data_IF_741002266335
#
_entry.id   IF_741002266335
#
_cell.length_a   1.000
_cell.length_b   1.000
_cell.length_c   1.000
_cell.angle_alpha   90.00
_cell.angle_beta   90.00
_cell.angle_gamma   90.00
#
_symmetry.space_group_name_H-M   'P 1'
#
loop_
_entity.id
_entity.type
_entity.pdbx_description
1 polymer ?
#
# COMPACT_ATOMS: atom_id res chain seq x y z
N UNK A 1 8.11 15.29 -18.88
CA UNK A 1 7.28 15.56 -17.95
C UNK A 1 6.56 14.55 -16.99
N UNK A 2 6.31 14.66 -16.04
CA UNK A 2 6.14 13.09 -15.25
C UNK A 2 4.38 13.22 -15.35
N UNK A 3 3.79 11.89 -15.81
CA UNK A 3 2.39 12.45 -15.59
C UNK A 3 2.32 11.47 -14.12
N UNK A 4 0.89 12.11 -13.17
CA UNK A 4 0.47 11.98 -12.44
C UNK A 4 0.13 10.30 -12.79
N UNK A 5 0.79 8.93 -12.57
CA UNK A 5 0.13 7.78 -12.27
C UNK A 5 -0.15 7.25 -10.79
N UNK A 6 -1.62 7.93 -11.13
CA UNK A 6 -2.83 7.15 -10.11
C UNK A 6 -3.30 6.16 -10.66
N UNK A 7 -2.64 4.81 -10.66
CA UNK A 7 -3.23 4.05 -9.73
C UNK A 7 -3.22 3.83 -8.42
N UNK A 8 -4.44 3.89 -7.64
CA UNK A 8 -4.35 3.98 -6.53
C UNK A 8 -3.80 2.95 -5.48
N UNK A 9 -2.63 3.70 -5.12
CA UNK A 9 -1.88 2.99 -3.83
C UNK A 9 -2.46 3.45 -2.76
N UNK A 10 -3.55 3.08 -1.81
CA UNK A 10 -4.04 2.85 -0.99
C UNK A 10 -2.99 3.80 -0.21
N UNK A 11 -3.01 5.47 -0.08
CA UNK A 11 -2.75 6.48 0.56
C UNK A 11 -3.54 5.88 1.78
N UNK A 12 -3.03 5.70 2.96
CA UNK A 12 -3.17 5.75 4.03
C UNK A 12 -3.51 7.46 4.22
N UNK A 13 -5.49 7.39 4.14
CA UNK A 13 -5.93 8.74 3.86
C UNK A 13 -4.82 9.75 4.83
N UNK A 14 -4.85 10.47 4.37
CA UNK A 14 -4.23 12.06 4.74
C UNK A 14 -5.47 12.89 5.05
N UNK A 15 -6.19 12.07 6.50
CA UNK A 15 -7.49 12.71 6.86
C UNK A 15 -6.80 13.95 7.90
N UNK A 16 -6.90 15.04 6.53
CA UNK A 16 -6.81 16.16 6.81
C UNK A 16 -8.41 17.14 7.78
N UNK A 17 -8.01 16.84 8.87
CA UNK A 17 -9.21 17.48 9.86
C UNK A 17 -8.97 18.86 10.03
N UNK A 18 -9.67 19.58 10.29
CA UNK A 18 -9.69 21.50 10.29
C UNK A 18 -9.89 21.40 11.72
N UNK A 19 -8.23 21.80 12.44
CA UNK A 19 -8.35 22.36 14.07
C UNK A 19 -8.41 23.52 14.08
N UNK A 20 -8.64 23.58 15.12
CA UNK A 20 -8.39 25.35 15.68
C UNK A 20 -7.68 25.35 16.48
N UNK A 21 -6.73 26.24 15.86
CA UNK A 21 -5.72 26.76 16.13
C UNK A 21 -4.47 25.71 16.24
N UNK A 22 -2.84 26.44 15.82
CA UNK A 22 -1.61 25.54 15.45
C UNK A 22 -0.89 25.38 16.83
N UNK A 23 -1.44 24.71 17.48
CA UNK A 23 -1.30 24.71 18.62
C UNK A 23 -0.76 23.05 18.62
N UNK A 24 0.46 22.16 18.75
CA UNK A 24 0.45 21.05 18.28
C UNK A 24 0.69 20.27 19.79
N UNK A 25 -0.57 19.38 20.52
CA UNK A 25 -0.17 18.65 21.72
C UNK A 25 1.03 17.51 21.51
N UNK A 26 2.18 17.12 22.55
CA UNK A 26 2.57 15.87 22.65
C UNK A 26 1.76 15.15 23.66
N UNK A 27 1.76 14.09 22.78
CA UNK A 27 0.89 12.60 23.35
C UNK A 27 1.69 11.38 23.39
N UNK A 28 1.65 10.77 25.18
CA UNK A 28 2.31 9.55 24.94
C UNK A 28 1.60 8.43 24.46
N UNK A 29 1.62 6.97 24.19
CA UNK A 29 1.21 5.82 24.09
C UNK A 29 -0.27 5.73 24.48
N UNK A 30 -0.42 5.71 25.76
CA UNK A 30 -1.24 5.83 26.61
C UNK A 30 -2.27 6.90 26.33
N UNK A 31 -1.79 8.00 25.93
CA UNK A 31 -3.08 9.39 25.36
C UNK A 31 -3.91 8.92 24.34
N UNK A 32 -2.99 8.04 23.36
CA UNK A 32 -3.36 8.07 22.49
C UNK A 32 -4.52 6.12 22.06
N UNK A 33 -4.99 5.71 23.48
CA UNK A 33 -5.37 4.39 23.39
C UNK A 33 -6.74 4.29 22.30
N UNK A 34 -7.66 6.05 22.97
CA UNK A 34 -8.74 5.69 22.32
C UNK A 34 -8.87 5.59 20.91
N UNK A 35 -7.96 6.06 19.80
CA UNK A 35 -7.58 6.08 18.64
C UNK A 35 -7.55 4.92 17.60
N UNK A 36 -7.98 5.09 16.46
CA UNK A 36 -7.61 4.01 15.70
C UNK A 36 -6.10 3.86 15.10
N UNK A 37 -5.87 2.67 15.16
CA UNK A 37 -4.53 2.85 14.17
C UNK A 37 -4.56 2.29 12.76
N UNK A 38 -4.40 2.76 11.76
CA UNK A 38 -4.71 2.23 10.44
C UNK A 38 -3.69 2.16 9.93
N UNK A 39 -2.94 0.35 9.36
CA UNK A 39 -2.00 -0.05 9.19
C UNK A 39 -2.22 0.18 7.24
N UNK A 40 -1.11 -0.04 6.59
CA UNK A 40 -0.92 0.24 5.24
C UNK A 40 0.07 -0.90 4.88
N UNK A 41 0.20 -1.92 4.14
CA UNK A 41 1.07 -2.20 3.62
C UNK A 41 1.13 -2.77 1.67
N UNK A 42 2.15 -1.52 0.70
CA UNK A 42 2.35 -1.45 0.07
C UNK A 42 3.17 -2.03 -0.98
N UNK A 43 3.44 -3.14 -1.91
CA UNK A 43 3.74 -4.24 -2.41
C UNK A 43 4.04 -3.61 -4.00
N UNK A 44 4.60 -3.00 -4.74
CA UNK A 44 4.47 -2.03 -5.89
C UNK A 44 5.67 -2.67 -6.85
N UNK A 45 5.39 -3.52 -7.71
CA UNK A 45 6.86 -3.90 -8.80
C UNK A 45 6.38 -3.01 -10.08
N UNK A 46 6.68 -1.91 -9.76
CA UNK A 46 6.76 -1.04 -10.93
C UNK A 46 8.01 -1.18 -12.19
N UNK A 47 7.94 -1.36 -13.08
CA UNK A 47 9.10 -1.74 -14.09
C UNK A 47 9.65 -0.20 -14.39
N UNK A 48 9.11 0.87 -14.32
CA UNK A 48 9.68 1.88 -14.92
C UNK A 48 9.92 2.87 -14.11
N UNK A 49 9.96 2.63 -12.88
CA UNK A 49 10.47 3.32 -11.27
C UNK A 49 10.70 1.63 -10.16
N UNK A 50 11.26 1.57 -10.73
CA UNK A 50 11.41 0.60 -9.49
C UNK A 50 12.00 0.85 -8.00
N UNK A 51 12.79 2.29 -7.98
CA UNK A 51 13.33 2.39 -6.70
C UNK A 51 12.27 3.68 -6.38
N UNK A 52 10.86 3.69 -6.52
CA UNK A 52 9.87 4.58 -6.04
C UNK A 52 10.07 4.57 -4.94
N UNK A 53 10.17 5.85 -3.88
CA UNK A 53 10.03 5.84 -2.59
C UNK A 53 8.51 5.53 -1.96
N UNK A 54 8.61 4.33 -1.60
CA UNK A 54 7.15 3.91 -0.84
C UNK A 54 6.42 2.49 -1.32
N UNK A 55 7.31 2.37 -2.20
CA UNK A 55 6.42 1.35 -3.77
C UNK A 55 6.51 0.17 -2.44
N UNK A 56 7.57 0.17 -1.44
CA UNK A 56 7.50 -1.36 -0.50
C UNK A 56 7.89 -1.42 0.51
N UNK A 57 6.80 -0.96 1.06
CA UNK A 57 6.54 -0.30 2.84
C UNK A 57 5.60 -0.61 3.11
N UNK A 58 5.70 -0.98 4.80
CA UNK A 58 4.52 -1.14 5.34
C UNK A 58 4.37 0.40 6.85
N UNK A 59 3.35 0.70 6.53
CA UNK A 59 2.97 2.03 7.81
C UNK A 59 2.08 1.53 8.36
N UNK A 60 1.95 2.19 9.69
CA UNK A 60 1.31 2.43 10.35
C UNK A 60 1.02 4.08 11.12
N UNK A 61 -0.06 4.99 11.27
CA UNK A 61 -0.72 5.74 11.28
C UNK A 61 -1.97 5.72 12.42
N UNK A 62 -1.26 6.84 13.89
CA UNK A 62 -3.14 7.26 14.32
C UNK A 62 -4.28 8.06 13.90
N UNK A 63 -5.31 7.63 13.56
CA UNK A 63 -6.53 8.68 13.49
C UNK A 63 -5.86 10.34 13.90
N UNK A 64 -6.37 11.13 13.09
CA UNK A 64 -6.29 12.52 13.91
C UNK A 64 -7.56 12.88 14.53
N UNK A 65 -7.14 13.53 15.43
CA UNK A 65 -7.51 14.56 16.36
C UNK A 65 -9.67 15.01 15.72
N UNK A 66 -9.86 14.60 16.72
CA UNK A 66 -11.43 15.23 16.02
C UNK A 66 -11.81 16.72 16.16
N UNK A 67 -12.59 16.47 15.18
CA UNK A 67 -12.42 18.49 14.99
C UNK A 67 -12.62 19.34 16.08
N UNK A 68 -12.07 20.40 16.34
CA UNK A 68 -12.02 20.98 17.76
C UNK A 68 -11.04 20.85 18.45
N UNK A 69 -10.42 19.60 18.40
CA UNK A 69 -9.33 19.52 19.44
C UNK A 69 -8.16 19.78 18.33
N UNK A 70 -6.76 20.32 19.63
CA UNK A 70 -5.33 20.35 18.71
C UNK A 70 -4.79 19.21 18.23
N UNK A 71 -3.76 19.49 17.51
CA UNK A 71 -3.22 18.83 16.82
C UNK A 71 -1.99 17.68 17.40
N UNK A 72 -2.03 16.58 17.32
CA UNK A 72 -1.30 15.53 18.44
C UNK A 72 -0.06 15.06 17.78
N UNK A 73 1.11 14.80 18.35
CA UNK A 73 2.30 14.40 17.93
C UNK A 73 2.88 13.65 18.73
N UNK A 74 3.73 12.04 18.14
CA UNK A 74 4.10 11.61 19.24
C UNK A 74 5.51 11.95 20.35
N UNK A 75 4.99 12.08 21.61
CA UNK A 75 5.80 11.80 22.28
C UNK A 75 7.91 11.21 22.24
N UNK A 76 8.60 12.08 22.70
CA UNK A 76 9.91 12.14 21.97
C UNK A 76 10.79 10.70 22.14
N UNK A 77 10.25 10.08 22.83
CA UNK A 77 10.73 8.81 23.68
C UNK A 77 9.96 7.54 22.82
N UNK A 78 9.17 7.79 21.82
CA UNK A 78 8.55 6.55 21.32
C UNK A 78 9.20 5.78 20.33
N UNK A 79 9.13 4.46 20.28
CA UNK A 79 9.79 3.43 19.37
C UNK A 79 8.82 2.84 18.48
N UNK A 80 8.99 2.66 17.33
CA UNK A 80 8.67 1.61 16.86
C UNK A 80 9.42 0.67 16.03
N UNK A 81 8.85 -0.81 16.19
CA UNK A 81 9.79 -1.97 15.39
C UNK A 81 8.31 -2.79 14.53
N UNK A 82 8.92 -3.05 13.27
CA UNK A 82 8.94 -4.25 12.28
C UNK A 82 9.02 -5.67 12.54
N UNK A 83 8.35 -6.59 12.92
CA UNK A 83 9.13 -7.83 12.86
C UNK A 83 10.57 -7.37 13.57
N UNK A 84 10.62 -7.18 14.91
CA UNK A 84 11.85 -6.47 15.71
C UNK A 84 12.91 -5.79 15.21
N UNK A 85 12.49 -5.47 13.86
CA UNK A 85 13.54 -4.16 13.33
C UNK A 85 12.95 -2.87 13.60
N UNK A 86 13.69 -1.81 13.49
CA UNK A 86 13.45 -0.04 13.63
C UNK A 86 12.38 0.21 12.64
N UNK A 87 11.44 1.07 12.64
CA UNK A 87 10.86 1.45 11.98
C UNK A 87 10.99 3.31 12.09
N UNK A 88 11.28 3.86 10.76
CA UNK A 88 11.01 5.59 10.86
C UNK A 88 9.82 6.02 11.41
N UNK A 89 10.40 6.13 12.45
CA UNK A 89 9.16 7.66 12.81
C UNK A 89 8.59 8.87 12.63
N UNK A 90 7.64 9.29 12.12
CA UNK A 90 7.31 10.86 11.47
C UNK A 90 6.41 11.40 12.77
N UNK A 91 6.49 12.30 13.90
CA UNK A 91 5.80 12.47 14.83
C UNK A 91 4.54 13.12 15.20
N UNK A 92 4.00 13.76 13.62
CA UNK A 92 2.71 14.22 13.15
C UNK A 92 3.43 15.97 14.14
N UNK A 93 1.62 16.40 14.23
CA UNK A 93 1.23 17.37 14.54
C UNK A 93 0.96 18.33 13.57
N UNK A 94 0.90 19.99 13.56
CA UNK A 94 0.53 20.73 12.29
C UNK A 94 1.39 20.43 12.05
N UNK A 95 0.85 21.26 10.27
CA UNK A 95 1.62 21.12 8.92
C UNK A 95 2.20 22.47 9.24
N UNK A 96 3.68 22.39 9.24
CA UNK A 96 4.80 23.28 8.75
C UNK A 96 4.33 24.17 7.26
N UNK A 97 3.67 23.53 6.28
CA UNK A 97 3.65 23.72 4.94
C UNK A 97 2.70 25.13 4.84
N UNK A 98 3.42 26.06 4.21
CA UNK A 98 2.65 27.59 3.89
C UNK A 98 1.48 27.18 3.82
N UNK A 99 0.27 27.67 4.19
CA UNK A 99 -1.29 27.58 3.71
C UNK A 99 -1.89 27.04 4.04
N UNK A 100 -1.85 25.74 5.12
CA UNK A 100 -2.38 24.67 5.70
C UNK A 100 -2.12 24.55 7.35
N UNK A 101 -1.72 25.91 7.98
CA UNK A 101 -1.51 25.65 9.39
C UNK A 101 -2.82 24.97 10.41
N UNK A 102 -4.08 25.06 9.56
CA UNK A 102 -5.41 24.54 10.48
C UNK A 102 -5.22 23.25 10.18
N UNK A 103 -4.22 22.48 9.54
CA UNK A 103 -4.41 20.99 9.09
C UNK A 103 -3.40 20.16 10.05
N UNK A 104 -3.66 19.01 10.53
CA UNK A 104 -2.86 18.21 11.50
C UNK A 104 -2.45 16.92 10.18
N UNK A 105 -1.40 16.77 10.39
CA UNK A 105 -0.59 15.11 10.55
C UNK A 105 -0.66 14.40 10.92
N UNK A 106 -0.81 12.97 10.63
CA UNK A 106 -0.77 11.81 11.06
C UNK A 106 0.65 11.40 11.89
N UNK A 107 0.57 11.62 13.46
CA UNK A 107 1.65 10.47 14.08
C UNK A 107 1.33 9.24 13.10
N UNK A 108 2.89 8.84 12.77
CA UNK A 108 2.96 7.38 11.69
C UNK A 108 4.34 6.89 12.15
N UNK A 109 4.58 5.25 11.95
CA UNK A 109 5.94 4.90 11.67
C UNK A 109 5.53 3.97 10.58
N UNK A 110 7.18 4.18 9.81
CA UNK A 110 6.74 3.48 8.53
C UNK A 110 8.31 2.07 8.37
N UNK A 111 8.12 1.35 7.95
CA UNK A 111 9.47 0.65 7.62
C UNK A 111 9.39 0.13 5.73
N UNK A 112 10.43 0.61 5.08
CA UNK A 112 10.70 0.36 3.80
C UNK A 112 11.83 -0.92 3.89
N UNK A 113 11.04 -1.97 2.79
CA UNK A 113 11.57 -3.20 2.70
C UNK A 113 12.42 -3.57 1.45
N UNK A 114 13.35 -4.29 1.75
CA UNK A 114 13.50 -4.51 0.03
C UNK A 114 13.21 -5.99 -0.22
N UNK A 115 12.21 -5.78 -1.79
CA UNK A 115 11.41 -6.75 -2.31
C UNK A 115 12.20 -8.27 -2.82
N UNK A 116 13.26 -7.47 -3.02
CA UNK A 116 14.12 -9.21 -3.47
C UNK A 116 14.40 -9.92 -2.04
N UNK A 117 14.64 -9.29 -1.04
CA UNK A 117 15.07 -9.94 0.83
C UNK A 117 13.78 -10.63 0.58
N UNK A 118 13.04 -9.55 0.85
CA UNK A 118 11.40 -10.05 1.09
C UNK A 118 10.82 -11.16 0.49
N UNK A 119 10.99 -11.52 -0.73
CA UNK A 119 10.95 -12.49 -1.80
C UNK A 119 11.39 -13.95 -1.16
N UNK A 120 12.36 -13.91 -0.69
CA UNK A 120 13.70 -14.65 0.24
C UNK A 120 13.01 -15.63 1.73
N UNK A 121 11.97 -14.38 2.49
CA UNK A 121 12.05 -14.74 3.50
C UNK A 121 10.87 -15.66 3.93
N UNK A 122 10.80 -16.77 5.17
CA UNK A 122 9.76 -17.31 5.02
C UNK A 122 8.44 -16.48 4.96
N UNK A 123 7.01 -17.28 4.47
CA UNK A 123 5.86 -16.54 4.51
C UNK A 123 5.70 -16.40 6.32
N UNK A 124 4.79 -15.38 6.78
CA UNK A 124 4.50 -15.57 8.13
C UNK A 124 3.45 -14.44 8.42
N UNK A 125 3.81 -14.14 10.26
CA UNK A 125 2.86 -12.92 10.70
C UNK A 125 3.66 -11.68 10.42
N UNK A 126 2.92 -10.37 10.30
CA UNK A 126 3.53 -9.39 10.10
C UNK A 126 3.21 -9.50 11.85
N UNK A 127 4.60 -8.24 12.75
CA UNK A 127 4.06 -7.84 14.18
C UNK A 127 4.58 -6.49 13.90
N UNK A 128 4.23 -5.85 14.50
CA UNK A 128 4.15 -4.06 14.36
C UNK A 128 4.13 -3.51 16.18
N UNK A 129 5.46 -3.28 16.88
CA UNK A 129 5.08 -2.85 18.24
C UNK A 129 5.82 -1.13 18.23
N UNK A 130 4.96 -0.32 18.97
CA UNK A 130 4.86 0.89 19.15
C UNK A 130 5.06 0.91 20.74
N UNK A 131 6.48 1.44 21.36
CA UNK A 131 6.52 1.36 22.83
C UNK A 131 7.04 2.88 23.45
N UNK A 132 6.49 3.21 24.73
CA UNK A 132 7.31 4.21 25.21
C UNK A 132 7.19 4.12 26.57
N UNK A 133 7.15 5.30 27.79
CA UNK A 133 7.54 4.33 29.41
C UNK A 133 6.22 4.41 30.02
N UNK A 134 5.43 4.66 28.85
CA UNK A 134 3.67 5.13 29.26
C UNK A 134 2.62 3.68 29.14
N UNK A 135 3.47 2.80 27.84
CA UNK A 135 2.21 2.08 26.86
C UNK A 135 3.05 1.03 26.10
N UNK A 136 2.61 0.42 25.51
CA UNK A 136 2.78 -0.69 24.61
C UNK A 136 2.07 -0.84 23.56
N UNK A 137 1.96 -0.37 21.78
CA UNK A 137 1.16 -0.71 21.43
C UNK A 137 1.59 -1.37 20.42
N UNK A 138 0.89 -2.82 20.24
CA UNK A 138 0.82 -4.08 19.31
C UNK A 138 -0.03 -4.41 18.14
N UNK A 139 0.23 -4.70 17.20
CA UNK A 139 -0.29 -5.02 15.73
C UNK A 139 0.28 -6.21 15.47
N UNK A 140 -0.47 -7.46 15.22
CA UNK A 140 -0.22 -8.69 14.39
C UNK A 140 -1.46 -9.30 13.00
N UNK A 141 -0.74 -8.91 12.13
CA UNK A 141 -1.69 -9.45 10.86
C UNK A 141 -0.80 -10.91 10.87
N UNK A 142 -1.87 -11.20 10.45
CA UNK A 142 -1.58 -13.28 9.84
C UNK A 142 -1.33 -13.22 9.06
N UNK A 143 -0.47 -14.09 8.58
CA UNK A 143 0.01 -14.27 6.87
C UNK A 143 0.24 -13.17 6.38
N UNK A 144 0.51 -11.86 7.09
CA UNK A 144 0.48 -10.78 5.85
C UNK A 144 2.29 -10.66 5.68
N UNK A 145 2.95 -11.19 5.83
CA UNK A 145 4.49 -11.25 5.70
C UNK A 145 4.66 -11.95 4.14
N UNK A 146 4.31 -11.84 2.93
CA UNK A 146 4.27 -12.46 1.60
C UNK A 146 4.84 -11.88 0.78
N UNK A 147 5.67 -11.96 -0.34
CA UNK A 147 5.59 -11.42 -1.32
C UNK A 147 4.63 -11.54 -2.23
N UNK A 148 3.98 -10.84 -2.95
CA UNK A 148 2.65 -11.02 -3.81
C UNK A 148 3.34 -11.04 -5.36
N UNK A 149 2.94 -11.70 -6.17
CA UNK A 149 3.17 -11.54 -7.61
C UNK A 149 1.52 -11.78 -8.60
N UNK A 150 1.85 -11.47 -9.68
CA UNK A 150 0.41 -12.14 -10.46
C UNK A 150 1.63 -13.04 -11.20
N UNK A 151 0.93 -14.24 -11.31
CA UNK A 151 2.05 -15.28 -12.58
C UNK A 151 0.93 -15.56 -13.77
N UNK A 152 1.74 -15.10 -14.91
CA UNK A 152 1.29 -15.51 -16.06
C UNK A 152 0.80 -17.19 -16.38
N UNK A 153 -0.29 -17.52 -16.28
CA UNK A 153 -0.92 -19.08 -16.37
C UNK A 153 -0.49 -19.35 -18.35
N UNK A 154 0.08 -18.75 -19.04
CA UNK A 154 0.21 -18.95 -20.41
C UNK A 154 1.43 -19.74 -20.89
N UNK A 155 1.83 -20.46 -21.68
CA UNK A 155 2.82 -20.68 -22.06
C UNK A 155 4.16 -19.82 -22.34
N UNK A 156 5.30 -20.03 -21.56
CA UNK A 156 6.26 -18.74 -21.59
C UNK A 156 6.03 -17.80 -20.89
N UNK A 157 6.62 -16.71 -21.07
CA UNK A 157 6.01 -15.48 -20.84
C UNK A 157 4.97 -14.90 -21.55
N UNK A 158 4.20 -13.44 -20.73
CA UNK A 158 3.13 -12.54 -21.23
C UNK A 158 4.00 -11.65 -22.53
N UNK A 159 5.05 -11.95 -22.53
CA UNK A 159 5.89 -10.98 -23.32
C UNK A 159 4.98 -10.58 -24.76
N UNK A 160 4.19 -11.14 -25.46
CA UNK A 160 3.30 -10.97 -26.54
C UNK A 160 1.76 -11.03 -26.62
N UNK A 161 1.50 -10.39 -26.78
CA UNK A 161 -0.13 -9.97 -26.75
C UNK A 161 -1.35 -10.31 -27.99
N UNK A 162 -1.56 -11.11 -28.34
CA UNK A 162 -2.62 -11.00 -29.37
C UNK A 162 -3.85 -10.59 -29.42
N UNK A 163 -3.86 -9.36 -30.21
CA UNK A 163 -5.09 -8.90 -30.11
C UNK A 163 -6.62 -9.90 -30.29
N UNK A 164 -7.93 -9.55 -29.78
CA UNK A 164 -8.90 -10.19 -29.30
C UNK A 164 -8.45 -11.77 -28.54
N UNK A 165 -7.40 -11.72 -28.00
CA UNK A 165 -7.11 -13.20 -27.48
C UNK A 165 -7.52 -12.63 -25.72
N UNK A 166 -7.77 -13.74 -24.89
CA UNK A 166 -7.66 -13.91 -23.83
C UNK A 166 -6.46 -14.55 -23.10
N UNK A 167 -6.10 -13.89 -21.79
CA UNK A 167 -4.79 -14.35 -21.22
C UNK A 167 -4.97 -14.14 -19.30
N UNK A 168 -4.76 -15.52 -19.20
CA UNK A 168 -4.67 -15.31 -17.27
C UNK A 168 -3.64 -15.02 -16.38
N UNK A 169 -3.98 -14.70 -15.43
CA UNK A 169 -3.01 -14.42 -14.58
C UNK A 169 -3.35 -14.67 -13.04
N UNK A 170 -2.62 -15.31 -12.50
CA UNK A 170 -2.76 -16.03 -11.31
C UNK A 170 -2.51 -14.80 -9.88
N UNK A 171 -2.95 -14.35 -8.73
CA UNK A 171 -2.65 -14.03 -7.85
C UNK A 171 -1.75 -15.54 -7.15
N UNK A 172 -0.73 -14.72 -6.68
CA UNK A 172 0.22 -15.60 -5.35
C UNK A 172 0.63 -14.82 -4.25
N UNK A 173 0.26 -15.29 -3.08
CA UNK A 173 0.21 -16.66 -2.91
C UNK A 173 -1.69 -17.31 -3.33
N UNK A 174 -1.56 -18.33 -3.76
CA UNK A 174 -2.87 -18.58 -3.57
C UNK A 174 -3.83 -19.54 -2.18
N UNK A 175 -3.10 -19.00 -1.34
CA UNK A 175 -4.33 -19.13 0.12
C UNK A 175 -4.66 -18.15 -0.06
N UNK A 176 -4.17 -16.32 -0.44
CA UNK A 176 -5.19 -15.26 -0.53
C UNK A 176 -6.18 -15.29 -1.41
N UNK A 177 -7.49 -14.48 -1.40
CA UNK A 177 -8.04 -14.25 -2.43
C UNK A 177 -8.20 -12.08 -2.54
N UNK A 178 -7.46 -12.03 -3.48
CA UNK A 178 -7.50 -10.35 -3.65
C UNK A 178 -9.01 -10.08 -3.64
N UNK A 179 -9.25 -8.36 -3.76
CA UNK A 179 -10.26 -7.27 -4.05
C UNK A 179 -10.55 -8.05 -5.93
N UNK A 180 -11.16 -6.58 -6.16
CA UNK A 180 -11.13 -7.02 -7.35
C UNK A 180 -9.82 -6.09 -8.27
N UNK A 181 -9.16 -7.12 -9.15
CA UNK A 181 -8.17 -6.50 -9.65
C UNK A 181 -8.26 -5.35 -10.76
N UNK A 182 -7.49 -4.59 -10.83
CA UNK A 182 -7.73 -3.43 -11.74
C UNK A 182 -6.58 -4.18 -12.96
N UNK A 183 -7.11 -3.64 -13.75
CA UNK A 183 -6.00 -3.73 -15.09
C UNK A 183 -5.75 -2.70 -15.96
N UNK A 184 -4.42 -2.16 -16.32
CA UNK A 184 -4.57 -1.11 -16.71
C UNK A 184 -3.17 -1.25 -18.26
N UNK A 185 -3.06 -0.82 -19.33
CA UNK A 185 -2.86 -1.34 -20.30
C UNK A 185 -1.96 0.15 -20.86
N UNK A 186 -0.65 0.71 -20.51
CA UNK A 186 -0.05 1.45 -20.82
C UNK A 186 0.91 2.03 -22.56
N UNK A 187 0.69 2.44 -23.45
CA UNK A 187 1.13 2.23 -24.43
C UNK A 187 2.32 3.23 -24.41
N UNK A 188 4.19 2.55 -24.47
CA UNK A 188 4.92 2.83 -25.11
C UNK A 188 5.04 4.04 -25.93
N UNK A 189 5.60 5.86 -25.12
CA UNK A 189 5.10 6.80 -25.52
C UNK A 189 3.67 7.15 -25.78
N UNK A 190 2.99 6.79 -25.31
CA UNK A 190 1.67 6.86 -25.48
C UNK A 190 1.35 8.11 -24.25
N UNK A 191 -0.16 8.63 -23.67
CA UNK A 191 -0.39 9.69 -23.47
C UNK A 191 -1.45 9.38 -22.20
N UNK A 192 -2.30 8.24 -22.92
CA UNK A 192 -3.28 7.88 -22.27
C UNK A 192 -3.11 6.60 -21.15
N UNK A 193 -3.71 5.86 -20.81
CA UNK A 193 -3.98 4.49 -20.01
C UNK A 193 -5.25 3.93 -20.65
N UNK A 194 -5.29 2.48 -20.85
CA UNK A 194 -6.65 2.23 -21.15
C UNK A 194 -6.67 1.41 -20.30
N UNK A 195 -7.98 1.13 -19.27
CA UNK A 195 -8.53 0.02 -18.38
C UNK A 195 -9.05 -0.94 -19.18
N UNK A 196 -8.22 -2.24 -18.66
CA UNK A 196 -8.54 -3.63 -19.63
C UNK A 196 -9.76 -3.88 -18.36
N UNK A 197 -10.89 -4.81 -19.07
CA UNK A 197 -12.20 -5.63 -18.47
C UNK A 197 -11.21 -6.78 -17.71
N UNK A 198 -11.46 -7.40 -16.95
CA UNK A 198 -11.01 -8.48 -16.12
C UNK A 198 -12.14 -9.02 -15.85
N UNK A 199 -12.04 -10.45 -15.92
CA UNK A 199 -12.86 -11.57 -15.39
C UNK A 199 -12.15 -11.95 -14.19
N UNK A 200 -12.38 -12.10 -12.83
CA UNK A 200 -11.82 -12.82 -11.55
C UNK A 200 -12.67 -13.57 -11.12
N UNK A 201 -11.93 -14.99 -10.96
CA UNK A 201 -12.66 -16.29 -10.31
C UNK A 201 -11.36 -16.24 -9.51
N UNK A 202 -12.00 -16.15 -8.24
CA UNK A 202 -10.80 -15.91 -6.88
C UNK A 202 -9.32 -15.26 -7.16
N UNK A 203 -8.44 -16.05 -7.02
CA UNK A 203 -7.16 -15.26 -7.24
C UNK A 203 -6.66 -15.37 -8.72
N UNK A 204 -7.71 -16.26 -9.52
CA UNK A 204 -7.19 -15.97 -11.26
C UNK A 204 -7.87 -15.12 -11.89
N UNK A 205 -7.26 -14.40 -12.59
CA UNK A 205 -7.52 -13.14 -12.81
C UNK A 205 -7.48 -13.12 -14.91
N UNK A 206 -8.44 -12.84 -15.65
CA UNK A 206 -8.35 -13.12 -17.00
C UNK A 206 -8.87 -12.05 -17.49
N UNK A 207 -8.01 -11.45 -18.94
CA UNK A 207 -8.20 -10.47 -19.60
C UNK A 207 -8.07 -10.16 -20.74
N UNK A 208 -8.69 -9.72 -21.62
CA UNK A 208 -8.69 -9.75 -22.96
C UNK A 208 -8.42 -8.70 -23.75
N UNK A 209 -7.66 -8.38 -24.40
CA UNK A 209 -6.54 -7.29 -25.22
C UNK A 209 -7.81 -6.97 -26.68
N UNK A 210 -7.84 -6.30 -26.67
CA UNK A 210 -9.18 -5.06 -27.76
C UNK A 210 -8.37 -5.74 -28.79
N UNK A 211 -9.36 -6.08 -29.70
CA UNK A 211 -9.02 -6.27 -30.94
C UNK A 211 -8.74 -5.31 -31.69
N UNK A 212 -8.98 -3.64 -31.73
CA UNK A 212 -8.04 -2.01 -31.83
C UNK A 212 -7.22 -1.38 -30.92
N UNK A 213 -6.83 -2.95 -29.98
CA UNK A 213 -5.65 -2.30 -29.38
C UNK A 213 -4.12 -2.01 -30.19
N UNK A 214 -3.48 -0.65 -30.21
CA UNK A 214 -2.50 -0.60 -31.16
C UNK A 214 -1.69 -1.54 -31.22
N UNK A 215 -0.79 -2.09 -32.16
CA UNK A 215 0.27 -3.10 -31.97
C UNK A 215 1.57 -2.34 -32.15
N UNK A 216 2.14 -2.22 -30.34
CA UNK A 216 3.37 -1.32 -30.13
C UNK A 216 3.49 -2.09 -28.48
N UNK A 217 4.91 -1.86 -27.96
CA UNK A 217 5.26 -2.16 -26.67
C UNK A 217 4.12 -1.30 -26.07
N UNK A 218 3.68 -2.05 -24.63
CA UNK A 218 2.83 -1.90 -23.58
C UNK A 218 3.25 -2.01 -22.36
N UNK A 219 3.45 -1.37 -21.09
CA UNK A 219 3.15 -1.99 -19.65
C UNK A 219 2.11 -2.24 -19.64
N UNK A 220 1.52 -3.29 -19.19
CA UNK A 220 0.37 -3.96 -18.73
C UNK A 220 1.08 -3.89 -16.72
N UNK A 221 -0.16 -3.59 -16.22
CA UNK A 221 -0.21 -3.43 -15.19
C UNK A 221 -1.23 -3.71 -14.70
N UNK A 222 -1.42 -4.68 -13.24
CA UNK A 222 -2.52 -5.57 -12.44
C UNK A 222 -2.30 -5.07 -11.27
N UNK A 223 -2.85 -4.87 -10.23
CA UNK A 223 -3.23 -4.00 -8.94
C UNK A 223 -4.35 -4.62 -8.51
N UNK A 224 -3.98 -4.71 -7.11
CA UNK A 224 -5.25 -5.39 -6.08
C UNK A 224 -5.07 -5.12 -4.78
N UNK A 225 -6.18 -4.67 -4.06
CA UNK A 225 -6.34 -4.29 -2.69
C UNK A 225 -6.07 -6.23 -1.94
N UNK A 226 -5.69 -6.35 -0.93
CA UNK A 226 -6.10 -7.43 0.04
C UNK A 226 -6.50 -7.49 1.57
N UNK A 227 -7.30 -7.31 1.93
CA UNK A 227 -7.82 -6.81 3.50
C UNK A 227 -6.99 -8.02 4.30
N UNK A 228 -6.37 -7.24 5.91
CA UNK A 228 -5.52 -7.91 6.36
C UNK A 228 -6.07 -8.68 7.30
N UNK A 229 -5.71 -9.90 8.42
CA UNK A 229 -6.33 -10.84 9.41
C UNK A 229 -5.50 -9.80 10.46
N UNK A 230 -6.40 -8.87 11.21
CA UNK A 230 -6.08 -8.65 12.27
C UNK A 230 -5.91 -9.22 13.19
N UNK A 231 -5.10 -10.49 13.93
CA UNK A 231 -4.84 -11.26 15.11
C UNK A 231 -5.22 -10.84 16.46
N UNK A 232 -4.21 -9.63 16.10
CA UNK A 232 -4.16 -8.70 17.55
C UNK A 232 -4.05 -7.37 17.36
N UNK A 233 -4.73 -6.40 18.36
CA UNK A 233 -4.92 -5.16 18.21
C UNK A 233 -4.68 -4.81 19.83
N UNK A 234 -3.76 -4.36 20.23
CA UNK A 234 -4.01 -3.89 21.58
C UNK A 234 -3.30 -2.76 21.60
N UNK A 235 -3.40 -1.97 22.68
CA UNK A 235 -3.25 -0.33 23.48
C UNK A 235 -3.91 0.94 22.72
N UNK A 236 -4.98 0.21 21.83
CA UNK A 236 -5.32 1.35 20.77
C UNK A 236 -6.87 1.14 20.76
N UNK A 237 -7.79 1.76 20.21
CA UNK A 237 -9.36 1.48 20.07
C UNK A 237 -9.84 0.29 19.18
N UNK A 238 -9.04 0.12 18.00
CA UNK A 238 -9.25 -0.22 16.72
C UNK A 238 -7.98 -0.14 15.90
N UNK A 239 -7.72 -1.23 15.09
CA UNK A 239 -6.86 -1.30 14.11
C UNK A 239 -7.65 -1.48 12.69
N UNK A 240 -7.43 -1.20 12.11
CA UNK A 240 -8.16 -1.44 10.30
C UNK A 240 -6.75 -0.79 9.15
N UNK A 241 -7.07 -1.45 8.38
CA UNK A 241 -6.20 -1.59 6.92
C UNK A 241 -6.25 -2.39 6.56
N UNK A 242 -5.02 -2.34 5.43
CA UNK A 242 -5.10 -3.49 4.00
C UNK A 242 -3.62 -2.80 3.42
N UNK A 243 -3.92 -4.44 2.21
CA UNK A 243 -2.31 -4.50 1.69
C UNK A 243 -2.41 -4.44 0.32
N UNK A 244 -1.78 -3.22 -0.47
CA UNK A 244 -1.88 -3.18 -1.91
C UNK A 244 -0.79 -4.35 -2.40
N UNK A 245 -0.96 -4.94 -3.27
CA UNK A 245 -0.03 -4.99 -4.61
C UNK A 245 -0.38 -4.83 -6.65
N UNK A 246 0.61 -4.09 -6.61
CA UNK A 246 0.47 -4.35 -8.04
C UNK A 246 1.90 -4.83 -8.99
N UNK A 247 1.86 -5.18 -10.28
CA UNK A 247 2.68 -5.71 -10.85
C UNK A 247 2.67 -4.89 -12.25
N UNK A 248 3.86 -4.47 -12.80
CA UNK A 248 4.46 -4.29 -14.41
C UNK A 248 4.40 -5.53 -15.12
N UNK A 249 4.45 -5.72 -15.88
CA UNK A 249 4.62 -6.75 -17.59
C UNK A 249 4.82 -5.89 -18.47
N UNK A 250 6.15 -5.86 -19.14
CA UNK A 250 6.32 -5.63 -20.45
C UNK A 250 5.75 -6.58 -21.67
N UNK A 251 5.39 -5.55 -22.13
CA UNK A 251 4.54 -6.48 -23.63
C UNK A 251 4.56 -5.99 -24.92
N UNK A 252 4.17 -7.09 -25.92
CA UNK A 252 4.45 -6.68 -26.89
C UNK A 252 3.03 -6.92 -27.62
N UNK A 253 2.06 -5.98 -28.18
CA UNK A 253 0.74 -6.14 -28.30
C UNK A 253 1.20 -6.36 -30.29
N UNK A 254 0.62 -7.33 -30.27
CA UNK A 254 0.97 -8.05 -32.18
C UNK A 254 -0.59 -8.87 -32.56
N UNK A 255 -0.76 -8.93 -33.67
CA UNK A 255 -1.68 -9.31 -34.60
C UNK A 255 -2.38 -10.61 -34.22
#
# INVERSE_FOLDING_TARGET
MGGIRVLGVVGTLLSLAGCSGGETKVMSLAELSDRTLTYALADVDDVLTPDAQGAHRFTVSYSVSKDGAPCSRFADDVTATFNGEPMTLVPGGASDVGGRADSCENSRAFFNYDPAAWGREPVGDITVQLQDATSTVRLVLQGAKAKRQFTYQGEGAADRLRVGQTYAFLWEPATEVPGPIEVVLFREGGRAPTNLTATQEGGKVSITIPPNTPQANHTLTLGGDLAGVVRECTGVASCDGGIFHSQDFLVSVVP
#
